data_IF_469265555314
#
_entry.id   IF_469265555314
#
_cell.length_a   1.000
_cell.length_b   1.000
_cell.length_c   1.000
_cell.angle_alpha   90.00
_cell.angle_beta   90.00
_cell.angle_gamma   90.00
#
_symmetry.space_group_name_H-M   'P 1'
#
loop_
_entity.id
_entity.type
_entity.pdbx_description
1 polymer ?
#
# COMPACT_ATOMS: atom_id res chain seq x y z
N UNK A 1 -44.97 1.23 -3.34
CA UNK A 1 -43.99 1.09 -1.99
C UNK A 1 -44.74 2.52 -1.32
N UNK A 2 -45.77 2.42 0.17
CA UNK A 2 -45.60 3.44 0.65
C UNK A 2 -44.42 3.54 1.64
N UNK A 3 -43.94 5.03 1.22
CA UNK A 3 -42.70 5.07 2.35
C UNK A 3 -42.89 5.33 3.57
N UNK A 4 -42.87 4.60 4.82
CA UNK A 4 -43.25 4.70 5.67
C UNK A 4 -42.40 5.93 6.54
N UNK A 5 -42.52 7.09 6.79
CA UNK A 5 -41.83 8.35 7.10
C UNK A 5 -41.24 8.14 8.29
N UNK A 6 -39.90 7.49 8.10
CA UNK A 6 -39.33 7.01 9.47
C UNK A 6 -38.74 8.41 10.15
N UNK A 7 -39.78 8.79 10.91
CA UNK A 7 -39.80 9.77 11.91
C UNK A 7 -38.41 9.36 13.17
N UNK A 8 -37.62 10.17 13.37
CA UNK A 8 -36.38 9.90 14.49
C UNK A 8 -36.99 11.50 15.66
N UNK A 9 -36.63 10.99 16.49
CA UNK A 9 -36.73 11.96 17.79
C UNK A 9 -36.12 12.93 17.87
N UNK A 10 -35.92 14.07 18.63
CA UNK A 10 -35.33 15.40 19.07
C UNK A 10 -34.13 15.23 19.34
N UNK A 11 -33.66 14.21 20.18
CA UNK A 11 -32.41 14.03 20.46
C UNK A 11 -31.34 13.40 19.59
N UNK A 12 -31.90 12.91 18.64
CA UNK A 12 -31.58 12.14 17.37
C UNK A 12 -30.39 12.75 17.23
N UNK A 13 -28.92 12.13 16.87
CA UNK A 13 -27.98 13.12 16.40
C UNK A 13 -26.96 11.81 15.52
N UNK A 14 -26.96 12.66 14.06
CA UNK A 14 -26.27 11.88 12.63
C UNK A 14 -25.54 13.20 12.52
N UNK A 15 -23.94 12.67 11.48
CA UNK A 15 -23.71 13.63 11.32
C UNK A 15 -24.07 13.75 9.29
N UNK A 16 -24.66 13.15 9.12
CA UNK A 16 -25.57 13.35 7.55
C UNK A 16 -26.77 13.80 7.80
N UNK A 17 -27.67 14.73 7.07
CA UNK A 17 -28.91 14.59 7.38
C UNK A 17 -29.77 15.38 6.07
N UNK A 18 -30.64 14.27 5.84
CA UNK A 18 -31.77 14.54 4.94
C UNK A 18 -32.67 15.35 5.21
N UNK A 19 -32.97 16.43 4.42
CA UNK A 19 -34.18 17.22 5.11
C UNK A 19 -35.04 17.58 3.81
N UNK A 20 -36.52 17.78 4.00
CA UNK A 20 -37.70 18.50 3.32
C UNK A 20 -38.09 19.92 4.17
N UNK A 21 -38.13 21.02 3.87
CA UNK A 21 -39.03 21.71 4.20
C UNK A 21 -39.47 22.71 3.42
N UNK A 22 -41.13 22.52 3.76
CA UNK A 22 -42.50 23.11 3.30
C UNK A 22 -41.82 24.74 3.42
N UNK A 23 -42.23 25.33 1.98
CA UNK A 23 -41.94 27.07 2.18
C UNK A 23 -43.26 27.61 1.86
N UNK A 24 -43.97 28.51 2.89
CA UNK A 24 -44.74 29.22 2.61
C UNK A 24 -44.68 30.58 1.70
N UNK A 25 -43.53 30.97 2.19
CA UNK A 25 -43.44 32.70 1.53
C UNK A 25 -41.85 32.52 1.10
N UNK A 26 -41.97 33.32 0.23
CA UNK A 26 -40.01 33.11 -0.24
C UNK A 26 -39.13 33.92 0.98
N UNK A 27 -40.17 35.11 1.98
CA UNK A 27 -39.52 35.50 2.77
C UNK A 27 -38.61 34.61 3.95
N UNK A 28 -39.56 33.77 4.41
CA UNK A 28 -39.33 32.33 4.94
C UNK A 28 -38.45 31.78 4.36
N UNK A 29 -38.33 31.54 2.93
CA UNK A 29 -37.21 30.54 2.49
C UNK A 29 -36.09 31.38 2.62
N UNK A 30 -35.80 32.84 2.69
CA UNK A 30 -34.85 33.74 2.80
C UNK A 30 -34.10 33.32 4.01
N UNK A 31 -35.17 33.75 4.94
CA UNK A 31 -34.59 33.68 6.13
C UNK A 31 -34.10 32.01 7.06
N UNK A 32 -34.24 31.04 6.20
CA UNK A 32 -33.94 29.57 6.28
C UNK A 32 -32.64 29.25 5.33
N UNK A 33 -32.23 30.24 4.22
CA UNK A 33 -30.87 30.10 3.49
C UNK A 33 -29.84 31.07 4.62
N UNK A 34 -30.38 32.11 4.83
CA UNK A 34 -29.65 33.44 5.80
C UNK A 34 -29.09 32.30 7.19
N UNK A 35 -29.91 31.61 7.15
CA UNK A 35 -29.71 30.85 8.85
C UNK A 35 -28.54 29.63 8.52
N UNK A 36 -28.54 28.77 7.31
CA UNK A 36 -27.95 28.13 7.12
C UNK A 36 -26.43 28.57 6.98
N UNK A 37 -26.44 29.79 5.82
CA UNK A 37 -24.93 30.48 5.53
C UNK A 37 -24.18 31.07 6.90
N UNK A 38 -24.76 31.66 7.79
CA UNK A 38 -24.32 31.67 8.86
C UNK A 38 -24.07 30.77 9.83
N UNK A 39 -24.41 29.23 9.59
CA UNK A 39 -24.28 28.00 9.80
C UNK A 39 -22.73 27.79 9.39
N UNK A 40 -22.71 27.79 7.95
CA UNK A 40 -21.51 27.32 7.47
C UNK A 40 -20.42 28.68 7.60
N UNK A 41 -20.74 29.89 7.62
CA UNK A 41 -19.72 30.71 8.12
C UNK A 41 -18.95 30.47 9.50
N UNK A 42 -19.75 29.94 10.19
CA UNK A 42 -19.26 29.10 11.67
C UNK A 42 -18.43 27.74 11.43
N UNK A 43 -18.57 27.23 10.31
CA UNK A 43 -17.34 25.99 9.88
C UNK A 43 -17.53 24.49 10.53
N UNK A 44 -19.53 24.74 10.73
CA UNK A 44 -19.74 23.82 10.84
C UNK A 44 -20.17 22.67 9.81
N UNK A 45 -20.05 22.94 8.55
CA UNK A 45 -20.61 21.73 7.37
C UNK A 45 -19.23 21.20 7.35
N UNK A 46 -19.35 20.55 6.61
CA UNK A 46 -18.88 19.70 5.75
C UNK A 46 -19.03 19.08 4.05
N UNK A 47 -20.11 19.73 3.80
CA UNK A 47 -21.26 19.53 2.78
C UNK A 47 -22.35 20.36 3.08
N UNK A 48 -22.42 21.21 2.53
CA UNK A 48 -23.96 21.18 2.24
C UNK A 48 -24.43 21.78 1.36
N UNK A 49 -25.91 21.21 0.52
CA UNK A 49 -27.25 21.75 -0.63
C UNK A 49 -28.08 22.05 0.02
N UNK A 50 -28.60 23.48 -0.68
CA UNK A 50 -30.20 23.52 -0.93
C UNK A 50 -30.47 23.78 -1.88
N UNK A 51 -31.58 22.40 -2.36
CA UNK A 51 -31.81 22.69 -4.18
C UNK A 51 -32.91 23.93 -4.14
N UNK A 52 -33.24 23.90 -5.33
CA UNK A 52 -33.83 24.68 -6.40
C UNK A 52 -35.78 24.39 -5.23
N UNK A 53 -36.34 25.13 -5.67
CA UNK A 53 -37.82 25.01 -4.71
C UNK A 53 -38.99 24.20 -5.72
N UNK A 54 -39.53 23.08 -5.12
CA UNK A 54 -40.05 21.87 -5.66
C UNK A 54 -41.44 22.41 -5.00
N UNK A 55 -42.16 21.47 -6.37
CA UNK A 55 -43.69 21.62 -5.96
C UNK A 55 -44.27 20.25 -6.00
N UNK A 56 -44.72 19.68 -4.93
CA UNK A 56 -45.54 18.58 -4.97
C UNK A 56 -46.60 18.41 -5.99
N UNK A 57 -46.33 17.24 -6.88
CA UNK A 57 -47.04 17.33 -7.87
C UNK A 57 -48.08 15.58 -7.88
N UNK A 58 -47.54 14.86 -6.91
CA UNK A 58 -48.82 13.79 -6.25
C UNK A 58 -50.31 13.87 -6.03
N UNK A 59 -51.62 13.80 -6.78
CA UNK A 59 -52.55 14.49 -6.13
C UNK A 59 -53.07 13.13 -4.73
N UNK A 60 -52.65 12.23 -4.95
CA UNK A 60 -52.88 11.52 -3.39
C UNK A 60 -52.15 11.80 -2.40
N UNK A 61 -51.44 12.28 -2.40
CA UNK A 61 -50.60 12.76 -0.79
C UNK A 61 -50.88 14.28 -0.15
N UNK A 62 -50.49 14.21 1.04
CA UNK A 62 -50.83 15.40 1.49
C UNK A 62 -50.21 17.24 0.83
N UNK A 63 -48.88 16.38 0.47
CA UNK A 63 -48.34 17.66 -0.33
C UNK A 63 -48.25 17.91 -1.63
N UNK A 64 -49.60 17.47 -2.34
CA UNK A 64 -49.89 18.17 -3.16
C UNK A 64 -49.82 19.68 -3.53
N UNK A 65 -49.05 20.52 -4.44
CA UNK A 65 -48.87 21.67 -4.74
C UNK A 65 -48.78 22.46 -3.86
N UNK A 66 -47.49 22.20 -2.37
CA UNK A 66 -47.35 22.39 -1.35
C UNK A 66 -45.75 22.60 -1.88
N UNK A 67 -45.30 23.94 -2.02
CA UNK A 67 -43.82 24.46 -2.28
C UNK A 67 -43.28 23.92 -1.54
N UNK A 68 -41.56 23.25 -1.67
CA UNK A 68 -40.62 22.90 -0.37
C UNK A 68 -39.60 23.16 -1.28
N UNK A 69 -38.45 22.77 0.08
CA UNK A 69 -36.84 22.93 -0.69
C UNK A 69 -36.25 21.46 0.05
N UNK A 70 -35.28 20.91 -0.98
CA UNK A 70 -34.88 19.80 -0.36
C UNK A 70 -33.17 20.18 0.05
N UNK A 71 -32.72 19.69 1.19
CA UNK A 71 -31.58 19.97 1.95
C UNK A 71 -31.05 18.51 2.29
N UNK A 72 -29.66 18.50 1.64
CA UNK A 72 -28.76 17.35 2.19
C UNK A 72 -27.28 18.39 2.77
N UNK A 73 -27.32 18.14 3.88
CA UNK A 73 -26.38 18.52 4.84
C UNK A 73 -25.41 17.27 5.40
N UNK A 74 -23.84 17.47 5.46
CA UNK A 74 -23.01 16.78 6.18
C UNK A 74 -22.40 17.61 6.83
N UNK A 75 -22.56 17.33 8.21
CA UNK A 75 -21.51 18.03 9.79
C UNK A 75 -20.09 17.36 9.89
N UNK A 76 -19.05 18.24 10.21
CA UNK A 76 -18.22 17.36 10.73
C UNK A 76 -18.03 16.99 11.77
N UNK A 77 -19.18 17.04 12.49
CA UNK A 77 -19.42 16.90 14.28
C UNK A 77 -20.88 16.54 14.65
N UNK A 78 -21.57 15.36 15.15
CA UNK A 78 -22.68 14.98 15.28
C UNK A 78 -24.06 16.19 15.75
N UNK A 79 -24.56 16.51 14.61
CA UNK A 79 -25.84 17.62 15.06
C UNK A 79 -27.39 16.68 15.18
N UNK A 80 -28.06 17.21 16.53
CA UNK A 80 -29.40 16.78 17.02
C UNK A 80 -29.87 17.55 16.06
N UNK A 81 -31.79 16.67 15.61
CA UNK A 81 -32.61 17.25 15.34
C UNK A 81 -32.77 18.47 15.88
N UNK A 82 -33.31 18.73 16.99
CA UNK A 82 -33.57 19.98 17.67
C UNK A 82 -32.68 20.83 17.45
N UNK A 83 -31.36 20.64 17.72
CA UNK A 83 -30.38 22.34 16.98
C UNK A 83 -30.15 22.30 15.34
N UNK A 84 -30.79 21.30 14.64
CA UNK A 84 -30.95 21.89 12.98
C UNK A 84 -32.05 22.48 13.02
N UNK A 85 -33.30 22.17 13.72
CA UNK A 85 -34.30 22.70 13.55
C UNK A 85 -34.64 24.03 14.29
N UNK A 86 -33.76 24.77 15.30
CA UNK A 86 -33.43 25.26 16.05
C UNK A 86 -32.71 27.01 15.38
N UNK A 87 -31.21 26.10 14.59
CA UNK A 87 -30.59 27.09 14.19
C UNK A 87 -30.81 27.32 12.58
N UNK A 88 -31.46 26.49 12.26
CA UNK A 88 -32.21 27.17 11.08
C UNK A 88 -33.09 28.10 10.29
N UNK A 89 -33.93 27.96 11.99
CA UNK A 89 -35.19 29.00 12.09
C UNK A 89 -36.44 27.75 11.56
N UNK A 90 -36.61 26.95 11.54
CA UNK A 90 -37.41 25.62 10.83
C UNK A 90 -38.57 26.06 11.56
N UNK A 91 -39.88 26.40 11.04
CA UNK A 91 -40.99 26.46 12.17
C UNK A 91 -41.87 25.35 11.83
N UNK A 92 -42.18 24.56 12.98
CA UNK A 92 -42.73 23.13 12.52
C UNK A 92 -43.85 22.98 11.98
N UNK A 93 -44.54 23.84 12.43
CA UNK A 93 -46.19 24.12 11.51
C UNK A 93 -45.94 24.36 10.53
N UNK A 94 -45.40 24.67 9.61
CA UNK A 94 -45.37 24.23 7.98
C UNK A 94 -45.47 23.49 7.02
N UNK A 95 -44.74 21.80 8.61
CA UNK A 95 -44.60 20.80 7.81
C UNK A 95 -42.70 20.85 7.10
N UNK A 96 -42.26 19.76 8.11
CA UNK A 96 -40.54 19.24 7.77
C UNK A 96 -40.96 17.73 7.67
N UNK A 97 -39.85 17.58 6.68
CA UNK A 97 -39.00 16.05 7.42
C UNK A 97 -37.70 16.16 7.05
N UNK A 98 -37.18 15.63 8.30
CA UNK A 98 -35.49 15.45 8.79
C UNK A 98 -34.94 14.24 9.42
N UNK A 99 -34.23 13.58 9.02
CA UNK A 99 -34.16 12.34 8.74
C UNK A 99 -32.21 11.84 8.53
N UNK A 100 -31.68 11.22 9.23
CA UNK A 100 -30.43 10.90 8.77
C UNK A 100 -30.63 10.13 7.27
N UNK A 101 -29.34 10.57 6.52
CA UNK A 101 -29.20 9.50 4.99
C UNK A 101 -29.12 8.61 5.35
N UNK A 102 -29.64 7.49 4.47
CA UNK A 102 -29.57 6.73 3.75
C UNK A 102 -28.21 5.80 3.51
N UNK A 103 -27.23 5.55 4.35
CA UNK A 103 -25.95 5.34 3.88
C UNK A 103 -25.37 4.16 2.91
N UNK A 104 -26.61 3.55 2.29
CA UNK A 104 -26.59 2.72 1.88
C UNK A 104 -26.07 2.94 -0.09
N UNK A 105 -27.09 3.97 -0.34
CA UNK A 105 -27.24 5.11 -1.36
C UNK A 105 -25.55 5.99 -1.53
N UNK A 106 -25.22 6.26 -2.77
CA UNK A 106 -23.47 6.78 -3.12
C UNK A 106 -24.24 8.24 -2.88
N UNK A 107 -23.24 9.29 -2.68
CA UNK A 107 -23.36 10.60 -2.46
C UNK A 107 -23.86 11.68 -3.59
N UNK A 108 -23.12 10.96 -4.59
CA UNK A 108 -23.09 11.26 -5.87
C UNK A 108 -24.74 11.35 -6.13
N UNK A 109 -25.47 10.25 -6.28
CA UNK A 109 -26.92 9.61 -6.36
C UNK A 109 -27.91 10.93 -5.21
N UNK A 110 -27.00 10.88 -3.96
CA UNK A 110 -27.84 11.83 -3.20
C UNK A 110 -28.09 13.31 -3.68
N UNK A 111 -26.94 14.01 -4.27
CA UNK A 111 -26.36 15.07 -4.94
C UNK A 111 -27.60 15.57 -6.20
N UNK A 112 -27.75 14.16 -7.37
CA UNK A 112 -28.61 13.98 -8.35
C UNK A 112 -29.93 14.06 -8.21
N UNK A 113 -30.36 13.57 -6.92
CA UNK A 113 -31.78 13.77 -6.31
C UNK A 113 -31.92 15.04 -6.03
N UNK A 114 -31.41 15.50 -5.48
CA UNK A 114 -31.89 16.93 -4.92
C UNK A 114 -31.67 18.06 -6.31
N UNK A 115 -30.96 17.76 -7.28
CA UNK A 115 -30.84 18.76 -8.13
C UNK A 115 -31.93 17.93 -9.78
N UNK A 116 -32.33 17.41 -9.53
CA UNK A 116 -33.63 16.45 -10.42
C UNK A 116 -34.54 17.81 -11.04
N UNK A 117 -35.00 17.81 -12.51
CA UNK A 117 -35.65 18.69 -13.04
C UNK A 117 -37.36 18.29 -12.58
N UNK A 118 -37.63 16.89 -12.69
CA UNK A 118 -38.78 16.74 -12.27
C UNK A 118 -40.30 17.54 -11.28
N UNK A 119 -39.71 17.85 -10.04
CA UNK A 119 -40.52 18.24 -9.31
C UNK A 119 -39.93 20.24 -9.19
N UNK A 120 -39.11 20.58 -10.34
CA UNK A 120 -38.58 22.20 -9.34
C UNK A 120 -39.78 22.86 -10.29
N UNK A 121 -40.10 23.85 -9.73
CA UNK A 121 -40.51 25.13 -10.19
C UNK A 121 -40.35 25.56 -11.27
N UNK A 122 -38.75 26.28 -11.74
CA UNK A 122 -38.16 26.80 -12.59
C UNK A 122 -37.49 25.57 -13.40
N UNK A 123 -37.98 26.27 -15.14
CA UNK A 123 -37.46 25.28 -15.88
C UNK A 123 -36.00 25.07 -16.66
N UNK A 124 -35.07 26.22 -15.49
CA UNK A 124 -33.57 26.63 -15.92
C UNK A 124 -32.77 25.96 -14.77
N UNK A 125 -31.86 25.38 -15.36
CA UNK A 125 -30.80 24.73 -14.61
C UNK A 125 -30.22 25.13 -13.74
N UNK A 126 -29.97 26.84 -14.09
CA UNK A 126 -29.22 27.71 -12.67
C UNK A 126 -30.29 28.04 -11.59
N UNK A 127 -31.28 27.73 -11.32
CA UNK A 127 -32.23 27.66 -10.32
C UNK A 127 -32.88 26.51 -9.50
N UNK A 128 -31.85 25.54 -9.95
CA UNK A 128 -31.97 24.18 -9.50
C UNK A 128 -31.42 23.75 -7.87
N UNK A 129 -30.23 24.75 -7.77
CA UNK A 129 -29.14 24.84 -6.70
C UNK A 129 -29.61 26.17 -6.01
N UNK A 130 -29.90 26.69 -5.04
CA UNK A 130 -30.36 27.40 -4.42
C UNK A 130 -28.91 28.18 -3.61
N UNK A 131 -28.27 27.35 -2.64
CA UNK A 131 -26.97 26.97 -2.09
C UNK A 131 -26.29 25.84 -2.17
N UNK A 132 -24.73 25.69 -2.59
CA UNK A 132 -24.00 24.65 -2.31
C UNK A 132 -22.63 25.46 -2.12
N UNK A 133 -22.18 24.65 -0.59
CA UNK A 133 -20.91 24.90 -0.45
C UNK A 133 -20.22 23.69 0.31
N UNK A 134 -18.88 23.71 0.18
CA UNK A 134 -17.93 23.33 0.96
C UNK A 134 -17.89 21.80 -0.32
N UNK A 135 -16.98 20.93 -0.20
CA UNK A 135 -16.97 19.80 -0.57
C UNK A 135 -17.52 18.68 -0.62
N UNK A 136 -18.17 17.82 -1.72
CA UNK A 136 -19.06 16.32 -1.68
C UNK A 136 -18.23 15.95 -1.49
N UNK A 137 -18.53 14.69 -0.05
CA UNK A 137 -17.66 13.57 0.16
C UNK A 137 -17.67 13.04 -0.80
N UNK A 138 -16.36 12.06 -0.98
CA UNK A 138 -15.89 11.12 -1.69
C UNK A 138 -16.69 9.80 -1.61
N UNK A 139 -17.05 8.78 -2.47
CA UNK A 139 -17.90 7.95 -2.48
C UNK A 139 -16.66 6.74 -1.56
N UNK A 140 -16.83 6.79 -0.32
CA UNK A 140 -16.33 5.72 0.41
C UNK A 140 -17.31 4.38 1.56
N UNK A 141 -17.66 3.11 0.95
CA UNK A 141 -18.52 2.46 1.38
C UNK A 141 -19.40 1.93 0.91
N UNK A 142 -19.61 0.41 1.16
CA UNK A 142 -20.53 -0.56 0.73
C UNK A 142 -21.23 -0.65 -0.44
N UNK A 143 -20.96 -0.36 -1.62
CA UNK A 143 -21.59 0.06 -2.96
C UNK A 143 -20.46 0.16 -3.94
N UNK A 144 -20.08 1.23 -3.95
CA UNK A 144 -19.15 0.95 -4.52
C UNK A 144 -17.82 0.34 -4.67
N UNK A 145 -17.54 -0.93 -5.63
CA UNK A 145 -16.29 -1.90 -5.54
C UNK A 145 -14.89 -0.64 -5.61
N UNK A 146 -14.49 -0.54 -4.34
CA UNK A 146 -13.14 0.06 -4.29
C UNK A 146 -12.38 -0.53 -5.99
N UNK A 147 -12.16 0.59 -6.66
CA UNK A 147 -11.13 0.28 -7.61
C UNK A 147 -10.01 0.36 -6.57
N UNK A 148 -9.14 -0.48 -6.34
CA UNK A 148 -8.28 -0.81 -5.17
C UNK A 148 -7.07 -0.57 -6.30
N UNK A 149 -6.05 -0.03 -5.85
CA UNK A 149 -4.81 0.36 -6.79
C UNK A 149 -4.19 -0.31 -7.80
N UNK A 150 -4.37 -1.77 -7.77
CA UNK A 150 -4.38 -2.87 -8.87
C UNK A 150 -5.05 -3.02 -9.76
N UNK A 151 -4.93 -2.03 -10.95
CA UNK A 151 -5.74 -2.26 -12.15
C UNK A 151 -5.26 -3.93 -12.47
N UNK A 152 -6.54 -4.46 -12.44
CA UNK A 152 -6.28 -5.66 -13.47
C UNK A 152 -5.66 -5.72 -15.33
N UNK A 153 -4.53 -6.18 -15.34
CA UNK A 153 -4.13 -6.38 -16.49
C UNK A 153 -5.29 -6.57 -17.05
N UNK A 154 -5.20 -6.43 -18.96
CA UNK A 154 -6.34 -6.75 -19.88
C UNK A 154 -6.76 -8.53 -20.22
N UNK A 155 -5.38 -8.93 -19.81
CA UNK A 155 -5.49 -10.32 -19.70
C UNK A 155 -6.01 -10.95 -18.38
N UNK A 156 -5.83 -10.35 -17.26
CA UNK A 156 -6.06 -11.06 -16.01
C UNK A 156 -7.79 -11.16 -15.96
N UNK A 157 -8.43 -9.81 -16.52
CA UNK A 157 -9.76 -9.65 -16.67
C UNK A 157 -10.48 -11.05 -17.72
N UNK A 158 -10.14 -11.22 -18.38
CA UNK A 158 -10.78 -12.20 -20.09
C UNK A 158 -10.89 -13.62 -19.40
N UNK A 159 -9.63 -13.92 -18.17
CA UNK A 159 -9.24 -15.25 -17.59
C UNK A 159 -9.91 -15.38 -16.51
N UNK A 160 -10.40 -16.98 -15.84
CA UNK A 160 -10.67 -17.12 -14.52
C UNK A 160 -9.72 -17.23 -13.57
N UNK A 161 -9.70 -16.72 -12.55
CA UNK A 161 -8.68 -16.57 -11.50
C UNK A 161 -7.56 -17.94 -11.58
N UNK A 162 -8.64 -19.18 -11.80
CA UNK A 162 -7.53 -20.64 -11.57
C UNK A 162 -6.56 -20.92 -12.70
N UNK A 163 -6.97 -20.10 -13.83
CA UNK A 163 -5.82 -20.30 -15.60
C UNK A 163 -4.88 -19.44 -15.04
N UNK A 164 -5.24 -18.06 -14.28
CA UNK A 164 -4.07 -17.24 -14.46
C UNK A 164 -2.96 -18.15 -13.15
N UNK A 165 -3.84 -18.64 -12.18
CA UNK A 165 -2.70 -19.61 -10.94
C UNK A 165 -1.81 -20.23 -11.65
N UNK A 166 -2.41 -21.02 -12.45
CA UNK A 166 -2.01 -22.62 -13.24
C UNK A 166 -0.87 -21.53 -14.08
N UNK A 167 -1.16 -20.51 -15.03
CA UNK A 167 -0.62 -20.24 -16.36
C UNK A 167 0.91 -19.05 -15.28
N UNK A 168 0.40 -18.37 -14.23
CA UNK A 168 1.90 -18.26 -13.34
C UNK A 168 2.27 -19.19 -12.66
N UNK A 169 1.96 -20.60 -11.91
CA UNK A 169 2.71 -21.48 -11.69
C UNK A 169 3.79 -21.90 -12.67
N UNK A 170 3.57 -22.54 -14.04
CA UNK A 170 4.29 -22.38 -14.89
C UNK A 170 5.65 -21.53 -15.21
N UNK A 171 5.13 -20.66 -15.45
CA UNK A 171 6.07 -19.48 -15.48
C UNK A 171 7.20 -19.32 -14.66
N UNK A 172 6.59 -19.25 -13.29
CA UNK A 172 7.64 -19.45 -12.09
C UNK A 172 8.24 -20.70 -12.17
N UNK A 173 7.67 -21.50 -12.29
CA UNK A 173 9.20 -23.43 -12.65
C UNK A 173 9.83 -23.18 -13.61
N UNK A 174 9.78 -21.96 -14.63
CA UNK A 174 10.97 -22.01 -15.71
C UNK A 174 11.66 -20.30 -15.25
N UNK A 175 11.35 -20.09 -14.41
CA UNK A 175 12.22 -18.90 -13.78
C UNK A 175 11.63 -17.64 -14.17
N UNK A 176 10.65 -17.29 -14.83
CA UNK A 176 10.44 -16.20 -15.63
C UNK A 176 9.49 -15.44 -14.71
N UNK A 177 9.76 -15.34 -13.33
CA UNK A 177 9.44 -14.40 -12.74
C UNK A 177 8.84 -13.07 -12.60
N UNK A 178 9.73 -12.04 -13.62
CA UNK A 178 9.24 -10.37 -14.06
C UNK A 178 8.15 -10.52 -15.15
N UNK A 179 8.24 -11.71 -16.17
CA UNK A 179 7.10 -11.93 -16.93
C UNK A 179 5.86 -12.08 -16.48
N UNK A 180 5.81 -13.18 -15.48
CA UNK A 180 4.53 -13.28 -14.56
C UNK A 180 3.84 -11.96 -13.95
N UNK A 181 4.75 -11.48 -13.30
CA UNK A 181 4.16 -10.05 -12.65
C UNK A 181 3.90 -8.89 -13.51
N UNK A 182 4.37 -9.01 -14.86
CA UNK A 182 4.13 -7.83 -15.79
C UNK A 182 2.38 -8.90 -16.25
N UNK A 183 2.40 -9.90 -16.72
CA UNK A 183 0.88 -10.60 -16.95
C UNK A 183 0.26 -10.39 -15.87
N UNK A 184 0.37 -10.64 -14.92
CA UNK A 184 -1.19 -10.74 -14.23
C UNK A 184 -0.88 -10.50 -12.72
N UNK A 185 -0.47 -8.81 -13.20
CA UNK A 185 0.05 -7.86 -11.39
C UNK A 185 -0.33 -8.11 -10.33
N UNK A 186 -1.92 -8.03 -10.26
CA UNK A 186 -2.71 -8.14 -9.02
C UNK A 186 -2.57 -9.83 -8.78
N UNK A 187 -2.91 -10.78 -9.46
CA UNK A 187 -2.81 -11.91 -9.11
C UNK A 187 -1.29 -12.38 -8.12
N UNK A 188 -0.16 -12.06 -9.01
CA UNK A 188 1.07 -11.91 -8.70
C UNK A 188 1.12 -11.72 -7.58
N UNK A 189 0.89 -10.39 -7.14
CA UNK A 189 0.90 -9.90 -5.58
C UNK A 189 0.19 -10.80 -4.71
N UNK A 190 -1.20 -11.14 -4.54
CA UNK A 190 -1.83 -11.89 -3.83
C UNK A 190 -0.92 -13.42 -3.84
N UNK A 191 -1.02 -14.23 -4.69
CA UNK A 191 -0.47 -15.88 -4.98
C UNK A 191 0.72 -16.15 -5.20
N UNK A 192 1.51 -15.07 -6.38
CA UNK A 192 2.87 -15.22 -6.74
C UNK A 192 4.09 -15.59 -5.79
N UNK A 193 4.15 -15.09 -4.59
CA UNK A 193 5.30 -15.43 -3.49
C UNK A 193 4.90 -16.76 -2.81
N UNK A 194 3.28 -17.05 -2.39
CA UNK A 194 3.31 -18.45 -2.40
C UNK A 194 3.23 -19.38 -3.05
N UNK A 195 3.42 -19.05 -4.12
CA UNK A 195 3.47 -20.30 -5.52
C UNK A 195 4.99 -20.26 -5.29
N UNK A 196 5.74 -19.25 -5.42
CA UNK A 196 7.19 -19.24 -5.80
C UNK A 196 7.67 -19.95 -4.13
N UNK A 197 6.92 -19.77 -3.01
CA UNK A 197 7.94 -20.60 -2.05
C UNK A 197 7.78 -21.72 -1.98
N UNK A 198 6.36 -22.25 -2.48
CA UNK A 198 6.00 -24.09 -3.09
C UNK A 198 6.69 -25.02 -3.77
N UNK A 199 6.96 -23.95 -4.68
CA UNK A 199 8.07 -24.02 -6.15
C UNK A 199 9.33 -24.40 -5.06
N UNK A 200 10.02 -23.43 -4.47
CA UNK A 200 11.64 -23.13 -3.56
C UNK A 200 11.53 -24.45 -2.90
N UNK A 201 10.10 -24.74 -2.21
CA UNK A 201 10.51 -26.19 -0.90
C UNK A 201 10.25 -27.23 -1.51
N UNK A 202 9.59 -27.19 -3.04
CA UNK A 202 9.35 -28.29 -3.78
C UNK A 202 11.36 -28.97 -4.32
N UNK A 203 12.04 -27.75 -4.98
CA UNK A 203 13.18 -28.09 -5.41
C UNK A 203 14.38 -28.36 -4.24
N UNK A 204 13.91 -27.40 -3.09
CA UNK A 204 15.18 -27.86 -2.08
C UNK A 204 14.74 -29.23 -1.33
N UNK A 205 13.36 -29.97 -2.01
CA UNK A 205 13.14 -31.49 -1.64
C UNK A 205 13.98 -32.33 -2.26
N UNK A 206 13.63 -31.91 -3.83
CA UNK A 206 14.32 -32.40 -4.92
C UNK A 206 15.89 -32.98 -5.09
N UNK A 207 16.71 -31.90 -5.23
CA UNK A 207 17.97 -32.07 -4.82
C UNK A 207 17.76 -31.97 -3.23
N UNK A 208 18.88 -33.19 -3.04
CA UNK A 208 19.06 -33.58 -2.03
C UNK A 208 19.79 -32.47 -0.92
N UNK A 209 19.53 -32.88 0.09
CA UNK A 209 20.21 -31.99 1.50
C UNK A 209 21.82 -31.66 0.94
N UNK A 210 22.06 -30.08 0.93
CA UNK A 210 23.40 -30.03 0.72
C UNK A 210 24.07 -30.31 1.68
N UNK A 211 24.97 -31.77 1.30
CA UNK A 211 25.99 -32.51 2.35
C UNK A 211 27.20 -31.80 2.18
N UNK A 212 27.29 -30.40 1.91
CA UNK A 212 28.53 -29.50 1.15
C UNK A 212 29.40 -29.41 2.45
N UNK A 213 30.62 -29.96 2.54
CA UNK A 213 31.59 -29.83 4.09
C UNK A 213 31.66 -27.87 4.33
N UNK A 214 31.49 -28.08 4.98
CA UNK A 214 31.25 -26.76 5.80
C UNK A 214 32.90 -26.43 6.46
N UNK A 215 33.20 -25.10 6.18
CA UNK A 215 34.32 -24.53 6.99
C UNK A 215 34.49 -23.56 7.84
N UNK A 216 34.62 -23.60 9.10
CA UNK A 216 34.78 -22.78 10.35
C UNK A 216 36.57 -22.45 10.19
N UNK A 217 36.60 -20.99 9.47
CA UNK A 217 38.01 -20.73 9.30
C UNK A 217 38.26 -19.42 10.93
N UNK A 218 39.02 -20.00 11.72
CA UNK A 218 39.09 -18.83 13.10
C UNK A 218 40.68 -18.75 13.66
N UNK A 219 40.95 -17.50 13.68
CA UNK A 219 42.63 -16.99 14.02
C UNK A 219 42.57 -15.90 14.57
N UNK A 220 43.74 -15.40 15.26
CA UNK A 220 43.64 -14.01 15.36
C UNK A 220 43.27 -13.11 14.33
N UNK A 221 42.42 -11.55 15.00
CA UNK A 221 42.84 -10.32 14.18
C UNK A 221 43.70 -10.13 13.35
N UNK A 222 43.27 -9.65 12.37
CA UNK A 222 44.86 -9.29 11.58
C UNK A 222 45.16 -9.92 10.52
N UNK A 223 45.42 -11.52 11.42
CA UNK A 223 45.60 -12.60 10.04
C UNK A 223 45.28 -12.97 8.93
N UNK A 224 44.22 -12.11 8.22
CA UNK A 224 43.92 -12.10 6.73
C UNK A 224 43.12 -13.11 6.54
N UNK A 225 42.14 -13.64 7.62
CA UNK A 225 40.76 -14.49 7.49
C UNK A 225 39.84 -13.90 5.49
N UNK A 226 39.12 -13.01 6.28
CA UNK A 226 38.24 -11.95 5.81
C UNK A 226 39.22 -11.83 3.92
N UNK A 227 40.40 -11.63 3.77
CA UNK A 227 40.97 -11.42 2.54
C UNK A 227 41.52 -12.47 2.03
N UNK A 228 41.30 -13.29 2.76
CA UNK A 228 41.92 -14.70 2.01
C UNK A 228 40.30 -15.45 1.62
N UNK A 229 39.17 -15.41 2.33
CA UNK A 229 38.11 -15.59 1.11
C UNK A 229 37.76 -14.74 0.14
N UNK A 230 37.94 -13.24 0.10
CA UNK A 230 37.93 -12.26 -0.76
C UNK A 230 38.71 -12.79 -1.84
N UNK A 231 39.52 -13.13 -1.93
CA UNK A 231 40.68 -13.76 -2.84
C UNK A 231 40.56 -14.53 -3.66
N UNK A 232 39.99 -16.20 -2.86
CA UNK A 232 40.15 -17.28 -3.51
C UNK A 232 38.11 -17.22 -3.74
N UNK A 233 37.57 -16.37 -3.06
CA UNK A 233 35.90 -16.55 -3.39
C UNK A 233 35.20 -15.60 -4.34
N UNK A 234 35.99 -14.80 -4.57
CA UNK A 234 35.77 -12.71 -5.13
C UNK A 234 34.54 -12.49 -4.63
N UNK A 235 33.54 -13.18 -4.86
CA UNK A 235 31.93 -12.91 -4.71
C UNK A 235 31.63 -13.26 -2.93
N UNK A 236 32.43 -13.08 -1.85
CA UNK A 236 32.43 -13.81 -0.78
C UNK A 236 31.59 -11.95 0.01
N UNK A 237 30.52 -12.61 0.74
CA UNK A 237 29.44 -11.67 1.75
C UNK A 237 30.13 -11.18 2.68
N UNK A 238 30.44 -9.93 2.88
CA UNK A 238 31.06 -9.97 4.13
C UNK A 238 30.16 -9.24 4.49
N UNK A 239 29.33 -9.61 6.54
CA UNK A 239 28.96 -8.54 7.50
C UNK A 239 29.55 -7.35 7.54
N UNK A 240 29.87 -6.01 7.68
CA UNK A 240 30.11 -4.87 8.31
C UNK A 240 28.86 -4.35 8.73
N UNK A 241 29.41 -3.20 9.61
CA UNK A 241 28.99 -2.15 9.99
C UNK A 241 27.84 -1.26 8.96
N UNK A 242 28.37 -1.21 7.68
CA UNK A 242 27.75 -0.96 6.63
C UNK A 242 26.51 -1.12 5.80
N UNK A 243 26.84 -2.96 6.22
CA UNK A 243 25.67 -4.07 5.44
C UNK A 243 25.65 -4.71 6.73
N UNK A 244 24.52 -3.75 7.35
CA UNK A 244 24.29 -4.26 8.59
C UNK A 244 22.81 -5.36 8.16
N UNK A 245 22.63 -5.07 7.28
CA UNK A 245 21.38 -5.42 7.01
C UNK A 245 21.44 -7.44 5.45
N UNK A 246 20.74 -8.28 5.64
CA UNK A 246 20.69 -9.38 4.83
C UNK A 246 20.74 -8.98 3.66
N UNK A 247 20.30 -8.12 3.14
CA UNK A 247 19.52 -8.01 1.96
C UNK A 247 20.69 -7.89 0.62
N UNK A 248 21.77 -8.16 0.70
CA UNK A 248 22.92 -8.62 -0.13
C UNK A 248 22.74 -10.09 -0.07
N UNK A 249 22.24 -10.86 0.64
CA UNK A 249 22.75 -12.41 0.84
C UNK A 249 21.57 -12.84 -0.27
N UNK A 250 22.69 -13.63 -0.59
CA UNK A 250 22.07 -14.77 -1.68
C UNK A 250 22.17 -16.02 -1.59
N UNK A 251 21.17 -16.59 -1.54
CA UNK A 251 21.17 -18.06 -0.62
C UNK A 251 21.81 -19.04 -2.09
N UNK A 252 21.44 -18.57 -3.41
CA UNK A 252 22.10 -19.54 -4.69
C UNK A 252 23.34 -19.20 -4.67
N UNK A 253 23.94 -18.32 -4.37
CA UNK A 253 25.53 -17.58 -4.52
C UNK A 253 26.36 -17.76 -3.26
N UNK A 254 25.48 -17.46 -2.08
CA UNK A 254 26.59 -17.56 -0.54
C UNK A 254 25.81 -18.83 0.14
N UNK A 255 26.42 -19.44 0.59
CA UNK A 255 26.17 -20.65 1.21
C UNK A 255 26.31 -20.50 3.16
N UNK A 256 25.20 -20.46 3.74
CA UNK A 256 25.40 -20.10 5.13
C UNK A 256 24.99 -21.56 5.48
N UNK A 257 25.29 -22.42 6.51
CA UNK A 257 25.22 -23.54 7.14
C UNK A 257 24.98 -23.78 8.36
N UNK A 258 24.27 -25.20 8.76
CA UNK A 258 23.61 -25.88 9.54
C UNK A 258 24.86 -26.91 9.73
N UNK A 259 25.06 -27.29 10.72
CA UNK A 259 25.19 -28.33 12.13
C UNK A 259 26.33 -29.23 12.01
N UNK A 260 27.54 -29.30 10.35
CA UNK A 260 28.92 -29.74 10.42
C UNK A 260 30.02 -29.15 10.11
N UNK A 261 30.37 -28.56 11.10
CA UNK A 261 31.66 -27.71 10.73
C UNK A 261 33.27 -28.44 10.52
N UNK A 262 33.96 -28.39 9.46
CA UNK A 262 35.45 -28.39 9.95
C UNK A 262 36.48 -27.07 10.05
N UNK A 263 36.51 -27.67 11.43
CA UNK A 263 37.36 -26.39 12.18
C UNK A 263 39.25 -26.34 11.66
N UNK A 264 39.32 -25.26 11.14
CA UNK A 264 40.61 -25.11 10.70
C UNK A 264 41.40 -23.80 11.03
N UNK A 265 42.96 -23.49 11.15
CA UNK A 265 42.90 -21.94 11.85
C UNK A 265 43.64 -21.56 10.29
N UNK A 266 43.82 -20.39 10.14
CA UNK A 266 43.80 -19.33 9.00
C UNK A 266 45.24 -19.86 8.71
N UNK A 267 46.31 -20.16 9.41
CA UNK A 267 47.57 -20.20 9.38
C UNK A 267 48.02 -21.48 8.66
N UNK A 268 47.31 -22.49 8.87
CA UNK A 268 47.08 -23.73 8.55
C UNK A 268 46.80 -24.04 7.29
N UNK A 269 45.33 -22.89 7.03
CA UNK A 269 44.80 -22.99 5.32
C UNK A 269 46.11 -21.97 4.57
N UNK A 270 46.34 -21.16 4.86
CA UNK A 270 47.53 -20.56 4.29
C UNK A 270 48.54 -21.14 3.80
N UNK A 271 49.13 -22.40 5.07
CA UNK A 271 50.28 -23.30 4.79
C UNK A 271 49.56 -24.08 3.88
N UNK A 272 48.63 -24.72 3.68
CA UNK A 272 47.72 -26.18 2.78
C UNK A 272 47.30 -25.33 1.32
N UNK A 273 47.44 -23.83 1.48
CA UNK A 273 47.13 -23.23 -0.10
C UNK A 273 48.89 -22.81 -0.51
N UNK A 274 50.01 -22.79 -0.07
CA UNK A 274 51.04 -22.41 -0.13
C UNK A 274 51.31 -21.04 -0.38
N UNK A 275 50.42 -20.10 0.62
CA UNK A 275 50.24 -18.82 1.00
C UNK A 275 50.87 -18.28 2.01
N UNK A 276 51.65 -16.88 1.90
CA UNK A 276 51.52 -16.23 3.17
C UNK A 276 51.28 -15.05 2.86
N UNK A 277 50.87 -14.48 4.30
CA UNK A 277 50.20 -13.14 4.26
C UNK A 277 51.72 -12.11 4.14
N UNK A 278 51.64 -10.96 2.96
CA UNK A 278 53.13 -10.33 3.66
C UNK A 278 53.25 -9.45 5.09
N UNK A 279 54.27 -8.80 5.10
CA UNK A 279 54.69 -8.64 6.66
C UNK A 279 53.81 -7.11 6.63
N UNK A 280 53.34 -6.77 7.60
CA UNK A 280 52.10 -5.81 8.12
C UNK A 280 52.96 -4.26 7.89
N UNK A 281 54.27 -3.89 7.13
CA UNK A 281 54.67 -2.87 6.69
C UNK A 281 54.16 -2.66 5.73
N UNK A 282 54.25 -3.66 4.70
CA UNK A 282 53.70 -3.40 3.02
C UNK A 282 52.29 -3.19 2.78
N UNK A 283 51.70 -3.98 3.75
CA UNK A 283 50.21 -4.26 3.64
C UNK A 283 49.72 -2.41 4.19
N UNK A 284 50.32 -1.96 5.28
CA UNK A 284 50.05 -0.55 5.39
C UNK A 284 49.87 0.39 3.96
N UNK A 285 51.33 0.37 3.59
CA UNK A 285 52.17 0.81 2.21
C UNK A 285 50.93 0.61 1.21
N UNK A 286 50.54 -0.22 1.23
CA UNK A 286 49.61 -0.71 0.49
C UNK A 286 48.08 -0.29 0.29
N UNK A 287 47.86 -0.35 1.87
CA UNK A 287 46.79 0.24 1.91
C UNK A 287 46.55 2.18 1.97
N UNK A 288 47.70 2.33 1.74
CA UNK A 288 48.12 3.88 1.85
C UNK A 288 48.13 4.78 0.09
N UNK A 289 48.29 3.61 -0.40
CA UNK A 289 47.99 3.55 -2.06
C UNK A 289 46.62 3.42 -2.53
N UNK A 290 45.75 2.89 -1.60
CA UNK A 290 44.44 2.79 -2.04
C UNK A 290 44.06 1.59 -2.70
N UNK A 291 44.98 0.34 -2.43
CA UNK A 291 44.72 -0.76 -3.20
C UNK A 291 43.52 -2.11 -2.80
N UNK A 292 42.78 -1.93 -3.42
CA UNK A 292 41.78 -2.59 -3.43
C UNK A 292 41.33 -4.44 -4.11
N UNK A 293 42.62 -4.62 -4.30
CA UNK A 293 42.72 -5.98 -4.79
C UNK A 293 43.55 -6.77 -3.93
N UNK A 294 42.58 -7.70 -3.67
CA UNK A 294 43.06 -8.62 -2.31
C UNK A 294 44.27 -9.52 -2.15
N UNK A 295 44.62 -10.00 -3.91
CA UNK A 295 45.40 -10.73 -4.28
C UNK A 295 46.99 -10.29 -3.82
N UNK A 296 47.19 -8.92 -4.23
CA UNK A 296 48.41 -8.46 -3.72
C UNK A 296 48.93 -8.41 -2.15
N UNK A 297 48.05 -8.47 -1.05
CA UNK A 297 48.01 -9.00 0.06
C UNK A 297 48.96 -10.13 0.16
N UNK A 298 49.16 -10.94 -0.51
CA UNK A 298 49.71 -12.56 -0.19
C UNK A 298 50.98 -12.80 -1.46
N UNK A 299 51.43 -13.70 -1.03
CA UNK A 299 52.74 -13.97 -1.78
C UNK A 299 52.61 -15.54 -1.89
N UNK A 300 53.02 -16.40 -2.83
CA UNK A 300 53.68 -17.73 -3.04
C UNK A 300 54.92 -17.69 -1.93
N UNK A 301 54.39 -19.11 -0.87
CA UNK A 301 55.19 -19.34 -0.26
C UNK A 301 55.73 -21.01 0.17
N UNK A 302 57.13 -21.21 0.31
CA UNK A 302 57.05 -22.76 0.42
C UNK A 302 57.17 -23.10 2.34
N UNK A 303 56.41 -23.16 2.89
CA UNK A 303 56.57 -23.51 4.16
C UNK A 303 57.36 -24.53 4.75
N UNK A 304 57.85 -25.49 3.77
CA UNK A 304 58.43 -26.52 4.11
C UNK A 304 60.35 -26.01 3.77
N UNK A 305 60.27 -25.45 2.97
CA UNK A 305 61.72 -24.91 2.99
C UNK A 305 62.19 -23.22 3.92
N UNK A 306 60.52 -22.69 4.17
CA UNK A 306 60.62 -21.46 4.79
C UNK A 306 60.96 -20.03 4.74
N UNK A 307 60.66 -20.25 3.04
CA UNK A 307 61.22 -19.03 1.93
C UNK A 307 60.52 -18.90 1.10
N UNK A 308 59.89 -17.29 -0.03
CA UNK A 308 59.35 -17.39 -1.16
C UNK A 308 59.59 -18.14 -2.05
N UNK A 309 58.72 -18.77 -2.93
CA UNK A 309 59.09 -19.43 -4.32
C UNK A 309 59.22 -18.14 -5.13
N UNK A 310 59.12 -16.93 -5.27
CA UNK A 310 59.36 -16.32 -6.53
C UNK A 310 58.38 -16.67 -7.61
N UNK A 311 57.63 -17.08 -7.55
CA UNK A 311 56.36 -17.23 -8.50
C UNK A 311 55.35 -16.46 -8.23
N UNK A 312 54.68 -16.21 -9.40
CA UNK A 312 53.44 -15.55 -9.21
C UNK A 312 51.86 -16.31 -8.63
N UNK A 313 51.62 -15.63 -8.10
CA UNK A 313 50.33 -16.46 -7.33
C UNK A 313 49.25 -16.81 -8.66
N UNK A 314 48.49 -18.30 -8.09
CA UNK A 314 47.84 -18.66 -9.17
C UNK A 314 46.73 -18.22 -9.00
N UNK A 315 45.68 -18.39 -9.76
CA UNK A 315 44.13 -18.21 -10.47
C UNK A 315 43.54 -18.26 -9.55
N UNK A 316 42.27 -17.73 -8.61
CA UNK A 316 41.51 -18.00 -7.92
C UNK A 316 40.83 -19.57 -7.53
N UNK A 317 41.09 -19.87 -9.26
CA UNK A 317 39.95 -21.55 -9.12
C UNK A 317 41.04 -22.09 -9.11
N UNK A 318 42.47 -22.50 -9.04
CA UNK A 318 42.83 -23.68 -8.85
C UNK A 318 42.70 -23.66 -7.17
N UNK A 319 42.32 -22.63 -6.49
CA UNK A 319 42.61 -22.98 -5.15
C UNK A 319 41.03 -23.00 -4.51
N UNK A 320 40.33 -23.47 -5.28
CA UNK A 320 39.11 -23.89 -4.98
C UNK A 320 38.86 -25.19 -5.07
#
# INVERSE_FOLDING_TARGET
MSTTIKTVGYNHEDRQWDARVNVQDDEYLQNVLESIMLENAKGKFKYILVGGVEIGTLPNQTDYQVKHVHIAAVFHNGCSKSSIIKNWNIVEGNGYYLVPRDRSLPYKGWKDHHTKEFSKISKESKDWILYEECELPLDAGKGIKRTGPVLRSENEKKMKTDEVIIDMRRLLEEGKADEAFQMYPRNYMIYGEKIKAMIHQKKKAFFGKHTDPHLYLYGYPGTGKTSLFQFIYGDFYKKNLENRFWDLYDEEILTCPQTSFFQLRVDQLQCLLGLKLIPEYDRKMLKKSGNEDPAKLYMDYDYLNDCPTGLPIKIPDHYR
#
